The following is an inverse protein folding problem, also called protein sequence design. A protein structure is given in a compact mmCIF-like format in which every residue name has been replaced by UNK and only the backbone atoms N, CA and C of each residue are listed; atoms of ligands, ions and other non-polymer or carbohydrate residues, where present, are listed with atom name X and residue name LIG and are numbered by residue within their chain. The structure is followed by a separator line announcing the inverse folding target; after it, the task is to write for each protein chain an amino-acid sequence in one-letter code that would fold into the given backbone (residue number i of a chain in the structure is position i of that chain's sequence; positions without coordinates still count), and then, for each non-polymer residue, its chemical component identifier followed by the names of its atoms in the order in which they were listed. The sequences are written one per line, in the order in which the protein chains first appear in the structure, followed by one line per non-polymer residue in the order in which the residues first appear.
data_IF_139560163600
#
_entry.id   IF_139560163600
#
_cell.length_a   1.000
_cell.length_b   1.000
_cell.length_c   1.000
_cell.angle_alpha   90.00
_cell.angle_beta   90.00
_cell.angle_gamma   90.00
#
_symmetry.space_group_name_H-M   'P 1'
#
loop_
_entity.id
_entity.type
_entity.pdbx_description
1 polymer ?
#
# COMPACT_ATOMS: atom_id res chain seq x y z
N UNK A 1 60.49 -46.42 -29.02
CA UNK A 1 59.89 -45.91 -27.50
C UNK A 1 59.86 -44.74 -28.25
N UNK A 2 58.75 -43.76 -28.04
CA UNK A 2 58.79 -42.48 -28.31
C UNK A 2 57.17 -42.05 -27.24
N UNK A 3 58.31 -41.10 -26.17
CA UNK A 3 57.87 -40.47 -25.22
C UNK A 3 57.01 -39.55 -25.80
N UNK A 4 55.60 -39.57 -25.50
CA UNK A 4 54.38 -38.31 -25.18
C UNK A 4 54.46 -37.66 -24.06
N UNK A 5 55.08 -36.38 -24.52
CA UNK A 5 55.46 -35.43 -23.61
C UNK A 5 53.63 -34.26 -23.86
N UNK A 6 52.95 -34.93 -22.07
CA UNK A 6 51.77 -34.31 -21.83
C UNK A 6 51.74 -32.82 -21.87
N UNK A 7 50.65 -31.85 -22.44
CA UNK A 7 50.73 -30.23 -22.80
C UNK A 7 50.08 -29.84 -21.05
N UNK A 8 50.52 -28.96 -20.90
CA UNK A 8 49.73 -28.07 -19.09
C UNK A 8 48.46 -28.18 -20.09
N UNK A 9 47.23 -27.98 -19.49
CA UNK A 9 45.87 -27.46 -19.10
C UNK A 9 46.58 -26.64 -18.19
N UNK A 10 45.76 -25.39 -19.18
CA UNK A 10 45.57 -23.76 -18.71
C UNK A 10 44.38 -23.71 -17.63
N UNK A 11 44.94 -23.22 -16.34
CA UNK A 11 44.07 -23.25 -15.53
C UNK A 11 42.93 -21.55 -15.67
N UNK A 12 41.60 -22.49 -15.89
CA UNK A 12 41.02 -20.63 -15.57
C UNK A 12 40.96 -19.75 -14.37
N UNK A 13 41.33 -19.02 -14.57
CA UNK A 13 41.30 -18.29 -13.24
C UNK A 13 40.02 -17.34 -13.33
N UNK A 14 39.10 -17.70 -12.40
CA UNK A 14 37.77 -17.36 -12.28
C UNK A 14 38.25 -16.08 -11.18
N UNK A 15 38.18 -15.01 -11.40
CA UNK A 15 37.90 -13.44 -10.99
C UNK A 15 36.77 -13.02 -11.41
N UNK A 16 35.92 -13.63 -10.23
CA UNK A 16 34.56 -12.43 -10.76
C UNK A 16 34.70 -11.45 -10.24
N UNK A 17 34.07 -10.16 -11.11
CA UNK A 17 34.35 -8.87 -10.47
C UNK A 17 33.33 -8.29 -9.26
N UNK A 18 34.61 -8.47 -8.77
CA UNK A 18 33.68 -7.90 -7.36
C UNK A 18 33.12 -6.07 -6.69
N UNK A 19 33.51 -5.62 -8.27
CA UNK A 19 33.04 -4.57 -8.33
C UNK A 19 31.89 -3.95 -8.74
N UNK A 20 30.87 -5.02 -9.21
CA UNK A 20 29.23 -5.28 -9.26
C UNK A 20 28.28 -4.87 -7.78
N UNK A 21 29.24 -5.49 -6.68
CA UNK A 21 28.53 -5.95 -5.39
C UNK A 21 28.75 -4.37 -4.70
N UNK A 22 29.86 -3.93 -5.15
CA UNK A 22 29.62 -2.32 -4.28
C UNK A 22 28.65 -1.31 -4.44
N UNK A 23 28.40 -1.32 -6.48
CA UNK A 23 27.69 -0.24 -6.69
C UNK A 23 26.48 -0.68 -6.19
N UNK A 24 26.13 -2.05 -6.15
CA UNK A 24 24.73 -2.42 -5.42
C UNK A 24 24.26 -1.95 -4.22
N UNK A 25 25.57 -2.11 -3.16
CA UNK A 25 25.37 -1.97 -1.72
C UNK A 25 25.16 -0.43 -1.68
N UNK A 26 26.00 0.46 -2.25
CA UNK A 26 25.74 1.85 -2.45
C UNK A 26 24.85 2.03 -3.24
N UNK A 27 24.10 1.91 -3.66
CA UNK A 27 22.86 2.23 -4.23
C UNK A 27 22.01 1.99 -3.08
N UNK A 28 21.84 0.76 -2.49
CA UNK A 28 20.95 0.06 -2.02
C UNK A 28 20.93 1.22 -0.51
N UNK A 29 22.05 1.64 0.24
CA UNK A 29 22.25 2.50 1.00
C UNK A 29 22.17 3.74 1.28
N UNK A 30 22.35 4.31 -0.24
CA UNK A 30 21.75 5.93 -0.51
C UNK A 30 20.22 5.77 -1.07
N UNK A 31 19.54 4.90 -1.11
CA UNK A 31 18.34 4.59 -1.20
C UNK A 31 17.59 4.46 0.22
N UNK A 32 17.71 3.70 1.15
CA UNK A 32 17.74 3.77 2.49
C UNK A 32 18.21 4.81 3.42
N UNK A 33 19.19 5.70 2.72
CA UNK A 33 19.70 6.98 3.61
C UNK A 33 18.80 8.59 3.03
N UNK A 34 18.02 8.20 1.95
CA UNK A 34 16.58 9.08 0.87
C UNK A 34 15.51 8.45 1.64
N UNK A 35 14.99 6.98 1.95
CA UNK A 35 14.16 7.09 2.91
C UNK A 35 14.31 7.21 4.20
N UNK A 36 15.31 7.30 5.18
CA UNK A 36 15.24 7.73 6.60
C UNK A 36 15.26 9.03 7.06
N UNK A 37 15.09 10.01 6.27
CA UNK A 37 15.52 11.58 6.01
C UNK A 37 13.78 12.27 6.28
N UNK A 38 12.83 11.71 7.30
CA UNK A 38 11.39 12.02 7.01
C UNK A 38 11.54 12.79 8.84
N UNK A 39 11.20 13.89 9.02
CA UNK A 39 11.01 14.22 10.48
C UNK A 39 9.66 13.98 10.49
N UNK A 40 8.72 13.18 11.16
CA UNK A 40 7.44 13.24 11.46
C UNK A 40 6.92 14.23 11.49
N UNK A 41 6.22 14.52 10.57
CA UNK A 41 5.08 15.66 10.13
C UNK A 41 4.39 15.12 9.58
N UNK A 42 2.94 15.36 10.42
CA UNK A 42 1.51 14.98 9.56
C UNK A 42 1.38 15.43 8.47
N UNK A 43 1.83 14.51 7.37
CA UNK A 43 1.58 14.64 5.66
C UNK A 43 0.35 14.92 5.15
N UNK A 44 -0.11 15.12 4.01
CA UNK A 44 -1.49 15.89 3.71
C UNK A 44 -2.37 14.12 3.51
N UNK A 45 -1.74 13.11 3.32
CA UNK A 45 -2.36 11.97 2.80
C UNK A 45 -2.04 10.94 3.88
N UNK A 46 -1.66 11.42 5.48
CA UNK A 46 -1.37 10.73 6.37
C UNK A 46 -3.04 10.48 6.65
N UNK A 47 -3.53 9.11 7.12
CA UNK A 47 -4.52 8.78 8.42
C UNK A 47 -4.70 9.63 9.17
N UNK A 48 -6.10 10.07 9.48
CA UNK A 48 -6.56 10.53 10.15
C UNK A 48 -8.00 10.45 10.80
N UNK A 49 -8.29 9.04 11.43
CA UNK A 49 -9.60 8.21 11.47
C UNK A 49 -10.67 9.33 11.97
N UNK A 50 -10.10 10.00 13.01
CA UNK A 50 -11.34 11.05 13.91
C UNK A 50 -12.46 11.81 12.86
N UNK A 51 -11.45 12.47 12.00
CA UNK A 51 -12.49 13.09 11.00
C UNK A 51 -13.15 12.33 9.86
N UNK A 52 -13.46 10.75 10.21
CA UNK A 52 -14.77 10.13 9.43
C UNK A 52 -16.27 10.37 10.51
N UNK A 53 -15.85 10.69 11.69
CA UNK A 53 -16.87 11.37 12.59
C UNK A 53 -17.54 12.68 11.86
N UNK A 54 -19.00 12.02 12.02
CA UNK A 54 -19.71 13.89 11.62
C UNK A 54 -19.46 14.42 12.90
N UNK A 55 -19.13 15.13 12.72
CA UNK A 55 -18.61 16.61 13.83
C UNK A 55 -19.79 17.81 14.04
N UNK A 56 -20.69 17.41 12.73
CA UNK A 56 -21.65 18.58 12.90
C UNK A 56 -22.86 18.24 13.78
N UNK A 57 -22.95 16.93 14.40
CA UNK A 57 -23.66 16.65 15.31
C UNK A 57 -23.08 16.42 17.47
N UNK A 58 -22.30 17.42 16.99
CA UNK A 58 -21.42 17.90 18.81
C UNK A 58 -20.51 16.97 18.79
N UNK A 59 -20.77 15.46 18.36
CA UNK A 59 -19.68 14.52 19.12
C UNK A 59 -19.20 13.80 17.98
N UNK A 60 -18.87 13.78 17.17
CA UNK A 60 -18.37 13.29 15.43
C UNK A 60 -18.49 11.71 15.33
N UNK A 61 -18.06 11.02 16.40
CA UNK A 61 -18.47 9.63 15.70
C UNK A 61 -19.25 8.48 16.64
N UNK A 62 -20.65 9.15 16.78
CA UNK A 62 -21.62 9.01 17.47
C UNK A 62 -22.00 9.22 18.90
N UNK A 63 -22.80 8.36 19.42
CA UNK A 63 -23.55 9.35 20.96
C UNK A 63 -22.67 9.21 22.10
N UNK A 64 -21.98 9.89 22.01
CA UNK A 64 -20.92 10.65 23.69
C UNK A 64 -22.13 10.66 24.52
N UNK A 65 -22.45 8.88 25.76
CA UNK A 65 -22.89 9.66 26.75
C UNK A 65 -22.20 9.38 27.95
N UNK A 66 -21.84 10.77 28.63
CA UNK A 66 -21.67 11.04 29.07
C UNK A 66 -22.18 11.18 31.01
N UNK A 67 -21.69 10.53 31.32
CA UNK A 67 -21.78 10.34 33.46
C UNK A 67 -21.00 10.60 33.92
N UNK A 68 -20.97 11.39 35.39
CA UNK A 68 -20.13 11.60 36.12
C UNK A 68 -18.77 10.88 35.94
N UNK A 69 -19.02 9.80 35.71
CA UNK A 69 -17.98 8.42 36.34
C UNK A 69 -17.36 7.76 34.77
N UNK A 70 -18.01 7.87 33.67
CA UNK A 70 -17.80 7.30 32.37
C UNK A 70 -18.43 8.04 31.32
N UNK A 71 -17.49 8.51 30.12
CA UNK A 71 -17.83 8.31 28.60
C UNK A 71 -17.87 7.35 28.14
N UNK A 72 -18.81 6.93 27.58
CA UNK A 72 -19.42 5.90 26.47
C UNK A 72 -19.50 6.51 25.33
N UNK A 73 -18.83 5.59 23.92
CA UNK A 73 -18.70 5.90 22.40
C UNK A 73 -19.46 5.16 22.01
N UNK A 74 -21.00 5.29 21.27
CA UNK A 74 -21.68 4.29 20.68
C UNK A 74 -21.65 5.18 19.41
N UNK A 75 -20.68 4.19 18.40
CA UNK A 75 -20.35 4.51 17.00
C UNK A 75 -21.48 4.79 16.21
N UNK A 76 -21.28 5.36 15.36
CA UNK A 76 -22.33 5.11 14.22
C UNK A 76 -22.27 4.04 12.85
N UNK A 77 -23.19 3.85 12.61
CA UNK A 77 -23.09 2.62 11.67
C UNK A 77 -22.37 3.34 10.55
N UNK A 78 -22.89 4.66 10.04
CA UNK A 78 -22.49 5.45 9.08
C UNK A 78 -21.05 5.71 9.22
N UNK A 79 -20.26 5.96 10.03
CA UNK A 79 -18.78 5.96 10.18
C UNK A 79 -18.25 4.65 10.07
N UNK A 80 -18.81 3.68 10.73
CA UNK A 80 -18.40 2.33 9.90
C UNK A 80 -18.30 2.04 8.73
N UNK A 81 -19.48 2.23 7.78
CA UNK A 81 -18.82 1.99 6.60
C UNK A 81 -18.30 2.56 5.83
N UNK A 82 -18.16 4.34 6.38
CA UNK A 82 -16.97 4.92 5.71
C UNK A 82 -15.74 4.41 6.28
N UNK A 83 -15.32 3.88 7.37
CA UNK A 83 -14.17 3.29 7.76
C UNK A 83 -14.13 2.43 6.46
N UNK A 84 -14.78 1.40 6.20
CA UNK A 84 -15.01 0.56 5.19
C UNK A 84 -14.78 0.69 3.65
N UNK A 85 -15.35 1.77 3.66
CA UNK A 85 -15.33 2.37 2.01
C UNK A 85 -13.15 2.92 1.82
N UNK A 86 -13.13 3.54 3.10
CA UNK A 86 -11.73 4.49 3.10
C UNK A 86 -10.43 3.10 3.08
N UNK A 87 -11.06 1.73 4.03
CA UNK A 87 -10.24 1.03 3.72
C UNK A 87 -10.65 -0.03 2.32
N UNK A 88 -11.15 -0.09 1.95
CA UNK A 88 -11.27 -0.49 0.18
C UNK A 88 -10.23 0.16 -0.51
N UNK A 89 -10.94 1.28 -0.49
CA UNK A 89 -10.41 2.52 -1.95
C UNK A 89 -8.77 2.54 -1.52
N UNK A 90 -8.28 2.65 -0.65
CA UNK A 90 -6.50 2.93 0.27
C UNK A 90 -6.44 1.55 -0.56
N UNK A 91 -6.72 -0.31 0.32
CA UNK A 91 -6.72 -1.49 -0.13
C UNK A 91 -5.85 -1.48 -1.70
N UNK A 92 -6.68 -0.63 -2.68
CA UNK A 92 -6.09 -0.71 -4.55
C UNK A 92 -5.29 0.06 -4.19
N UNK A 93 -5.07 1.27 -3.53
CA UNK A 93 -3.65 1.99 -3.83
C UNK A 93 -2.34 1.24 -3.35
N UNK A 94 -2.28 0.33 -2.52
CA UNK A 94 -1.58 -0.07 -1.85
C UNK A 94 -1.33 -1.45 -2.40
N UNK A 95 -2.53 -1.90 -3.02
CA UNK A 95 -2.17 -3.78 -3.37
C UNK A 95 -1.04 -3.91 -4.12
N UNK A 96 -0.84 -5.32 -3.96
CA UNK A 96 0.67 -5.62 -4.64
C UNK A 96 0.04 -5.41 -6.13
N UNK A 97 0.84 -5.17 -6.72
CA UNK A 97 1.19 -4.92 -7.99
C UNK A 97 2.22 -5.61 -9.12
N UNK A 98 1.59 -6.04 -10.00
CA UNK A 98 1.83 -7.08 -11.32
C UNK A 98 2.46 -5.93 -12.32
N UNK A 99 3.57 -5.76 -12.31
CA UNK A 99 3.92 -4.43 -13.82
C UNK A 99 4.99 -5.65 -14.66
N UNK A 100 4.46 -6.39 -15.04
CA UNK A 100 5.23 -7.33 -16.01
C UNK A 100 4.39 -8.34 -16.71
N UNK A 101 5.05 -8.79 -17.64
CA UNK A 101 4.03 -9.93 -18.85
C UNK A 101 4.19 -11.21 -17.66
N UNK A 102 3.68 -12.52 -18.82
CA UNK A 102 3.43 -13.96 -17.84
C UNK A 102 4.70 -14.64 -17.73
N UNK A 103 6.24 -14.05 -18.81
CA UNK A 103 6.99 -14.86 -18.33
C UNK A 103 7.54 -14.73 -16.91
N UNK A 104 8.55 -15.54 -16.48
CA UNK A 104 9.87 -15.81 -15.36
C UNK A 104 10.39 -15.20 -16.24
N UNK A 105 11.67 -14.82 -15.10
CA UNK A 105 12.88 -14.20 -15.15
C UNK A 105 13.55 -15.47 -15.41
N UNK A 106 13.35 -16.66 -15.47
CA UNK A 106 14.20 -17.99 -15.86
C UNK A 106 15.07 -18.02 -14.26
N UNK A 107 15.77 -19.00 -14.20
CA UNK A 107 15.95 -19.83 -12.62
C UNK A 107 17.85 -18.48 -11.99
N UNK A 108 18.21 -18.25 -13.48
CA UNK A 108 19.83 -17.10 -13.05
C UNK A 108 18.97 -15.27 -13.18
N UNK A 109 17.64 -15.92 -13.26
CA UNK A 109 17.43 -14.03 -13.86
C UNK A 109 17.11 -13.61 -12.45
N UNK A 110 17.63 -12.38 -12.34
CA UNK A 110 17.45 -11.11 -11.48
C UNK A 110 16.95 -9.90 -11.63
N UNK A 111 15.81 -9.61 -11.50
CA UNK A 111 15.68 -8.11 -11.92
C UNK A 111 15.21 -6.86 -10.88
N UNK A 112 15.86 -6.11 -11.05
CA UNK A 112 15.52 -4.42 -10.13
C UNK A 112 14.34 -3.65 -11.05
N UNK A 113 13.81 -3.08 -10.05
CA UNK A 113 12.89 -1.76 -10.83
C UNK A 113 12.56 -0.77 -9.88
N UNK A 114 12.00 0.05 -10.53
CA UNK A 114 11.40 1.20 -9.64
C UNK A 114 10.37 1.72 -10.87
N UNK A 115 8.87 2.30 -9.74
CA UNK A 115 7.97 2.34 -9.94
C UNK A 115 7.00 3.52 -9.85
N UNK A 116 6.43 3.98 -10.36
CA UNK A 116 5.56 5.55 -10.20
C UNK A 116 4.01 4.54 -10.61
N UNK A 117 3.32 5.08 -9.79
CA UNK A 117 1.50 4.67 -10.03
C UNK A 117 1.18 5.47 -9.45
N UNK A 118 -0.42 6.37 -9.93
CA UNK A 118 -0.80 7.43 -9.98
C UNK A 118 -2.32 6.38 -9.89
N UNK A 119 -3.18 6.42 -8.92
CA UNK A 119 -4.08 5.92 -8.45
C UNK A 119 -5.58 7.05 -8.30
N UNK A 120 -6.48 6.99 -9.47
CA UNK A 120 -7.97 7.21 -8.85
C UNK A 120 -8.29 7.21 -7.67
N UNK A 121 -9.07 8.01 -6.49
CA UNK A 121 -9.79 8.13 -5.45
C UNK A 121 -11.41 9.20 -5.99
N UNK A 122 -11.84 8.38 -5.02
CA UNK A 122 -13.48 9.37 -5.01
C UNK A 122 -13.60 10.49 -3.93
N UNK A 123 -12.37 10.95 -4.21
CA UNK A 123 -12.00 12.58 -3.39
C UNK A 123 -13.25 13.22 -3.03
N UNK A 124 -14.34 13.14 -3.27
CA UNK A 124 -15.95 13.77 -2.99
C UNK A 124 -16.61 12.58 -1.99
N UNK A 125 -16.46 11.81 -1.74
CA UNK A 125 -16.80 10.98 -1.05
C UNK A 125 -16.49 11.00 0.59
N UNK A 126 -17.18 11.17 1.62
CA UNK A 126 -16.85 11.48 3.00
C UNK A 126 -16.14 10.61 3.94
N UNK A 127 -15.83 9.28 3.07
CA UNK A 127 -14.62 8.42 3.74
C UNK A 127 -13.77 8.96 3.55
N UNK A 128 -13.14 9.60 2.02
CA UNK A 128 -12.08 10.58 2.22
C UNK A 128 -11.82 11.61 3.25
N UNK A 129 -12.72 12.32 3.96
CA UNK A 129 -12.38 12.63 5.04
C UNK A 129 -10.90 12.07 6.04
N UNK A 130 -11.05 10.90 6.45
CA UNK A 130 -10.21 10.63 7.07
C UNK A 130 -8.98 10.70 6.87
N UNK A 131 -8.29 11.22 6.39
CA UNK A 131 -7.13 12.00 5.74
C UNK A 131 -6.42 13.16 6.32
N UNK A 132 -5.84 13.20 6.79
CA UNK A 132 -5.18 14.86 7.52
C UNK A 132 -5.16 16.15 7.22
N UNK A 133 -5.00 15.44 5.83
CA UNK A 133 -5.68 17.33 4.83
C UNK A 133 -6.47 17.54 4.09
N UNK A 134 -7.69 17.02 5.26
CA UNK A 134 -8.94 17.43 5.18
C UNK A 134 -9.14 17.92 6.38
N UNK A 135 -9.55 19.52 6.24
CA UNK A 135 -10.26 19.71 7.35
C UNK A 135 -11.51 20.87 6.79
N UNK A 136 -12.59 19.88 7.71
CA UNK A 136 -13.69 20.01 7.62
C UNK A 136 -14.14 21.54 7.48
N UNK A 137 -13.31 22.48 8.51
CA UNK A 137 -13.67 23.72 9.05
C UNK A 137 -12.51 24.88 7.64
N UNK A 138 -11.87 24.28 7.11
CA UNK A 138 -10.97 24.99 5.84
C UNK A 138 -10.95 25.24 4.63
N UNK A 139 -12.06 25.98 4.29
CA UNK A 139 -12.49 26.10 2.51
C UNK A 139 -11.43 25.72 1.73
N UNK A 140 -10.15 25.52 2.06
CA UNK A 140 -9.05 25.38 0.80
C UNK A 140 -8.42 24.12 1.06
N UNK A 141 -8.63 22.73 2.32
CA UNK A 141 -8.28 21.99 2.50
C UNK A 141 -9.86 20.78 2.30
N UNK A 142 -10.78 21.06 2.15
CA UNK A 142 -11.74 20.31 1.90
C UNK A 142 -12.13 18.90 1.20
N UNK A 143 -11.23 18.61 0.43
CA UNK A 143 -10.80 17.47 -0.58
C UNK A 143 -9.43 16.65 -0.57
N UNK A 144 -9.34 15.87 -0.23
CA UNK A 144 -8.12 15.21 -0.91
C UNK A 144 -7.98 15.27 -2.01
N UNK A 145 -6.26 15.15 -3.04
CA UNK A 145 -6.39 14.82 -4.56
C UNK A 145 -7.23 14.20 -5.07
N UNK A 146 -7.87 13.92 -6.35
CA UNK A 146 -8.34 13.17 -6.99
C UNK A 146 -7.59 12.15 -7.29
N UNK A 147 -6.18 12.40 -7.01
CA UNK A 147 -5.41 10.86 -7.60
C UNK A 147 -4.20 11.09 -6.30
N UNK A 148 -4.12 9.62 -5.90
CA UNK A 148 -3.16 9.46 -5.08
C UNK A 148 -1.59 9.15 -5.71
N UNK A 149 -0.64 9.36 -5.67
CA UNK A 149 0.74 8.69 -6.12
C UNK A 149 1.28 7.97 -5.30
N UNK A 150 1.87 6.98 -5.81
CA UNK A 150 2.55 6.03 -4.76
C UNK A 150 4.21 5.75 -5.74
N UNK A 151 5.31 5.75 -5.18
CA UNK A 151 6.66 5.26 -6.02
C UNK A 151 6.89 4.34 -5.20
N UNK A 152 7.67 2.98 -5.55
CA UNK A 152 8.46 2.12 -5.13
C UNK A 152 9.49 2.04 -5.63
N UNK A 153 10.39 0.64 -5.23
CA UNK A 153 10.84 -0.32 -5.82
C UNK A 153 11.21 -1.51 -5.39
N UNK A 154 11.29 -2.73 -6.61
CA UNK A 154 10.86 -4.15 -6.33
C UNK A 154 12.20 -4.52 -6.74
N UNK A 155 12.47 -5.72 -6.48
CA UNK A 155 13.22 -7.05 -6.33
C UNK A 155 12.85 -7.99 -6.95
N UNK A 156 13.12 -8.44 -8.00
CA UNK A 156 12.77 -10.12 -8.55
C UNK A 156 13.58 -11.07 -8.65
N UNK A 157 13.16 -12.37 -8.64
CA UNK A 157 14.27 -13.18 -8.49
C UNK A 157 13.36 -14.68 -9.00
N UNK A 158 13.99 -14.98 -10.35
CA UNK A 158 13.65 -16.31 -11.17
C UNK A 158 13.99 -17.61 -10.54
N UNK A 159 13.31 -18.58 -10.22
CA UNK A 159 13.45 -20.01 -9.46
C UNK A 159 13.10 -20.90 -10.86
N UNK A 160 13.92 -22.02 -10.33
CA UNK A 160 13.61 -23.51 -10.73
C UNK A 160 11.92 -23.59 -10.96
N UNK A 161 11.95 -24.34 -12.52
CA UNK A 161 10.32 -24.70 -12.07
C UNK A 161 9.55 -23.76 -12.49
N UNK A 162 9.96 -22.30 -13.42
CA UNK A 162 9.00 -21.48 -13.90
C UNK A 162 8.11 -20.88 -12.63
N UNK A 163 9.06 -20.67 -11.43
CA UNK A 163 8.55 -19.76 -10.66
C UNK A 163 9.30 -18.51 -10.49
N UNK A 164 9.06 -17.76 -10.10
CA UNK A 164 9.85 -16.22 -9.57
C UNK A 164 8.86 -15.56 -8.39
N UNK A 165 10.30 -15.08 -7.25
CA UNK A 165 9.67 -14.58 -6.24
C UNK A 165 9.81 -12.80 -6.33
N UNK A 166 9.13 -12.37 -5.72
CA UNK A 166 9.40 -10.96 -5.90
C UNK A 166 8.93 -9.90 -4.20
N UNK A 167 9.99 -9.23 -4.52
CA UNK A 167 9.62 -8.16 -3.02
C UNK A 167 9.84 -6.52 -3.11
N UNK A 168 8.84 -5.76 -2.93
CA UNK A 168 9.52 -4.12 -2.46
C UNK A 168 8.53 -3.72 -1.83
N UNK A 169 8.52 -2.38 -1.75
CA UNK A 169 8.82 -1.48 -1.10
C UNK A 169 7.82 0.04 -1.68
N UNK A 170 6.33 0.10 -1.15
CA UNK A 170 5.97 1.46 -2.13
C UNK A 170 5.68 2.04 -0.97
N UNK A 171 5.67 3.93 -1.21
CA UNK A 171 5.49 4.79 -0.62
C UNK A 171 3.80 5.58 -0.87
N UNK A 172 3.70 6.15 -0.14
CA UNK A 172 2.31 7.10 -0.85
C UNK A 172 2.85 8.40 -0.32
N UNK A 173 2.82 8.82 -2.06
CA UNK A 173 3.47 10.79 -1.67
C UNK A 173 2.68 11.35 -0.96
N UNK A 174 3.53 11.98 -0.27
CA UNK A 174 3.00 12.97 0.72
C UNK A 174 2.67 12.62 1.92
N UNK A 175 2.88 11.25 1.89
CA UNK A 175 2.41 10.11 3.76
C UNK A 175 3.66 10.07 4.24
N UNK A 176 3.35 9.35 5.17
CA UNK A 176 4.53 8.73 5.84
C UNK A 176 3.90 7.39 5.66
N UNK A 177 3.43 6.88 5.40
CA UNK A 177 2.77 5.09 4.99
C UNK A 177 3.55 4.47 3.86
N UNK A 178 3.78 3.53 4.09
CA UNK A 178 4.91 2.70 3.20
C UNK A 178 3.68 1.59 3.21
N UNK A 179 3.66 0.82 2.01
CA UNK A 179 3.47 -0.90 1.83
C UNK A 179 4.64 -1.63 1.16
N UNK A 180 4.74 -2.68 2.32
CA UNK A 180 5.62 -3.84 2.20
C UNK A 180 4.77 -5.00 0.88
N UNK A 181 5.35 -5.17 -0.32
CA UNK A 181 4.95 -6.13 -0.80
C UNK A 181 5.66 -7.34 -1.16
N UNK A 182 5.21 -8.21 -1.08
CA UNK A 182 5.56 -9.71 -1.73
C UNK A 182 4.62 -10.61 -2.94
N UNK A 183 5.19 -11.23 -3.46
CA UNK A 183 4.48 -12.39 -4.28
C UNK A 183 5.76 -13.40 -4.86
N UNK A 184 4.73 -14.80 -4.89
CA UNK A 184 5.21 -15.32 -5.91
C UNK A 184 4.05 -15.86 -6.81
N UNK A 185 4.82 -16.25 -7.95
CA UNK A 185 4.31 -16.27 -9.29
C UNK A 185 4.58 -17.72 -10.16
N UNK A 186 3.84 -18.43 -10.52
CA UNK A 186 4.07 -19.41 -11.51
C UNK A 186 3.22 -19.22 -12.81
N UNK A 187 4.35 -19.27 -13.95
CA UNK A 187 4.35 -19.75 -15.28
C UNK A 187 3.64 -20.73 -15.47
N UNK A 188 2.19 -21.13 -15.88
CA UNK A 188 2.06 -22.29 -16.33
C UNK A 188 1.98 -22.63 -17.88
N UNK A 189 2.46 -22.14 -18.63
CA UNK A 189 3.43 -21.64 -20.15
C UNK A 189 4.16 -20.62 -20.30
N UNK A 190 5.72 -21.31 -20.72
CA UNK A 190 6.24 -19.88 -21.24
C UNK A 190 6.89 -19.77 -22.67
N UNK A 191 6.53 -18.24 -22.82
CA UNK A 191 6.77 -18.62 -24.45
C UNK A 191 8.27 -18.71 -24.75
N UNK A 192 8.83 -19.88 -24.45
CA UNK A 192 10.19 -20.51 -24.65
C UNK A 192 10.28 -21.38 -26.52
N UNK A 193 9.25 -21.78 -26.48
CA UNK A 193 8.55 -22.83 -27.59
C UNK A 193 8.61 -21.97 -28.85
N UNK A 194 8.95 -21.95 -29.93
CA UNK A 194 8.16 -21.16 -31.15
C UNK A 194 6.96 -21.47 -31.64
N UNK A 195 6.05 -21.91 -30.49
CA UNK A 195 4.65 -22.68 -30.47
C UNK A 195 3.98 -20.83 -30.51
N UNK A 196 2.42 -20.59 -31.41
CA UNK A 196 1.87 -19.36 -31.58
C UNK A 196 1.07 -18.93 -30.17
N UNK A 197 1.38 -19.98 -29.02
CA UNK A 197 0.52 -19.55 -27.34
C UNK A 197 1.12 -18.72 -27.30
N UNK A 198 0.36 -17.71 -26.27
CA UNK A 198 0.72 -16.78 -25.23
C UNK A 198 1.41 -17.76 -24.23
N UNK A 199 2.21 -16.98 -23.66
CA UNK A 199 2.86 -16.77 -22.09
C UNK A 199 1.68 -16.55 -21.25
N UNK A 200 0.99 -17.68 -19.94
CA UNK A 200 0.13 -17.72 -18.61
C UNK A 200 0.66 -17.83 -17.67
N UNK A 201 0.42 -17.38 -16.97
CA UNK A 201 1.11 -16.76 -15.10
C UNK A 201 -0.12 -16.51 -14.31
N UNK A 202 0.22 -17.40 -13.33
CA UNK A 202 -1.33 -16.97 -11.90
C UNK A 202 0.04 -16.49 -10.49
N UNK A 203 0.05 -15.77 -10.39
CA UNK A 203 0.31 -14.92 -9.22
C UNK A 203 -0.40 -14.55 -7.85
N UNK A 204 0.14 -15.24 -6.68
CA UNK A 204 -0.36 -14.08 -5.07
C UNK A 204 0.26 -13.37 -4.83
N UNK A 205 0.22 -12.65 -4.04
CA UNK A 205 0.64 -11.61 -3.80
C UNK A 205 0.06 -11.47 -2.53
N UNK A 206 1.22 -10.17 -1.27
CA UNK A 206 0.47 -9.75 0.19
C UNK A 206 1.42 -8.63 -0.50
N UNK A 207 0.33 -7.13 0.48
CA UNK A 207 0.75 -6.19 1.07
C UNK A 207 0.53 -5.74 2.14
N UNK A 208 1.40 -5.38 2.94
CA UNK A 208 1.07 -5.14 4.30
C UNK A 208 1.08 -3.46 4.59
N UNK A 209 0.55 -2.54 5.18
CA UNK A 209 0.64 -1.23 5.33
C UNK A 209 1.65 -0.52 6.58
N UNK A 210 2.34 -0.01 6.66
CA UNK A 210 3.10 0.36 7.83
C UNK A 210 2.94 1.93 7.67
N UNK A 211 3.77 2.28 8.86
CA UNK A 211 4.16 4.19 9.01
C UNK A 211 2.60 4.77 9.34
N UNK A 212 1.85 4.13 9.63
CA UNK A 212 0.54 4.74 10.58
C UNK A 212 -0.27 4.15 12.01
N UNK A 213 -0.29 4.40 12.75
CA UNK A 213 -0.86 4.33 14.02
C UNK A 213 -2.71 4.16 14.14
N UNK A 214 -2.72 4.53 12.58
CA UNK A 214 -4.54 5.12 12.54
C UNK A 214 -4.92 3.54 12.32
N UNK A 215 -4.88 3.03 11.68
CA UNK A 215 -5.00 1.59 11.05
C UNK A 215 -4.46 0.85 10.88
N UNK A 216 -4.15 -0.61 10.37
CA UNK A 216 -3.59 -1.74 9.94
C UNK A 216 -4.22 -2.19 8.34
N UNK A 217 -3.66 -2.30 7.20
CA UNK A 217 -4.08 -2.93 6.01
C UNK A 217 -3.52 -3.94 5.44
N UNK A 218 -4.18 -5.07 5.54
CA UNK A 218 -3.59 -6.01 4.82
C UNK A 218 -4.48 -6.32 3.30
N UNK A 219 -3.64 -6.37 2.42
CA UNK A 219 -4.41 -6.78 1.05
C UNK A 219 -3.81 -8.01 0.25
N UNK A 220 -4.44 -8.92 -0.10
CA UNK A 220 -3.96 -9.92 -0.57
C UNK A 220 -4.33 -10.31 -2.04
N UNK A 221 -3.84 -10.65 -3.08
CA UNK A 221 -3.77 -10.65 -4.52
C UNK A 221 -3.80 -11.77 -5.05
N UNK A 222 -4.44 -12.51 -5.82
CA UNK A 222 -4.41 -13.49 -6.97
C UNK A 222 -4.71 -12.65 -8.40
N UNK A 223 -3.63 -13.12 -8.97
CA UNK A 223 -3.71 -12.82 -10.46
C UNK A 223 -3.52 -13.43 -11.35
N UNK A 224 -4.58 -13.38 -12.80
CA UNK A 224 -4.09 -14.27 -13.29
C UNK A 224 -3.91 -13.47 -14.83
N UNK A 225 -2.57 -13.61 -15.70
CA UNK A 225 -1.71 -12.76 -16.74
C UNK A 225 -1.45 -13.62 -17.64
N UNK A 226 -1.69 -13.00 -19.13
CA UNK A 226 -1.80 -13.37 -20.36
C UNK A 226 -0.92 -12.28 -20.83
N UNK A 227 0.22 -12.92 -21.38
CA UNK A 227 1.28 -12.10 -22.58
C UNK A 227 2.00 -13.03 -23.82
N UNK A 228 1.66 -12.08 -24.68
CA UNK A 228 3.00 -12.14 -26.01
C UNK A 228 4.22 -11.68 -26.00
N UNK A 229 5.50 -11.98 -26.72
CA UNK A 229 6.71 -11.55 -26.95
C UNK A 229 6.69 -11.07 -28.51
N UNK A 230 7.25 -10.13 -28.71
CA UNK A 230 7.79 -9.47 -30.04
C UNK A 230 8.55 -9.45 -30.29
N UNK A 231 9.52 -9.77 -31.35
CA UNK A 231 10.87 -8.84 -31.71
C UNK A 231 10.78 -7.90 -32.34
N UNK A 232 11.54 -6.62 -32.00
CA UNK A 232 11.41 -5.48 -32.87
C UNK A 232 12.70 -5.24 -33.52
N UNK A 233 12.96 -5.32 -35.02
CA UNK A 233 14.36 -4.64 -35.59
C UNK A 233 15.75 -5.47 -34.81
N UNK A 234 14.94 -6.74 -34.03
CA UNK A 234 16.09 -7.85 -33.89
C UNK A 234 16.63 -7.37 -32.55
N UNK A 235 17.01 -6.19 -31.78
CA UNK A 235 17.22 -5.73 -30.47
C UNK A 235 16.56 -5.26 -29.19
N UNK A 236 14.99 -4.89 -29.74
CA UNK A 236 13.78 -4.32 -29.18
C UNK A 236 13.17 -5.92 -28.54
N UNK A 237 12.65 -5.79 -27.69
CA UNK A 237 11.46 -6.73 -27.19
C UNK A 237 10.08 -6.00 -26.80
N UNK A 238 9.23 -5.95 -27.54
CA UNK A 238 7.83 -5.83 -26.95
C UNK A 238 6.93 -6.84 -26.23
N UNK A 239 6.53 -6.53 -25.68
CA UNK A 239 5.18 -7.50 -24.52
C UNK A 239 4.44 -6.94 -24.19
N UNK A 240 3.25 -7.13 -25.08
CA UNK A 240 2.35 -6.74 -24.22
C UNK A 240 1.11 -7.59 -23.53
N UNK A 241 0.69 -7.26 -22.67
CA UNK A 241 -0.06 -8.50 -21.75
C UNK A 241 -1.25 -7.73 -21.06
N UNK A 242 -2.26 -8.83 -20.63
CA UNK A 242 -3.77 -8.65 -19.76
C UNK A 242 -3.54 -9.15 -19.04
N UNK A 243 -4.54 -8.82 -17.86
CA UNK A 243 -4.59 -9.72 -16.80
C UNK A 243 -5.88 -9.43 -15.91
N UNK A 244 -6.10 -10.21 -15.15
CA UNK A 244 -7.07 -9.74 -14.44
C UNK A 244 -6.57 -10.13 -12.47
N UNK A 245 -7.44 -9.52 -11.57
CA UNK A 245 -6.74 -9.75 -10.22
C UNK A 245 -7.69 -9.54 -9.31
N UNK A 246 -7.90 -10.56 -8.27
CA UNK A 246 -8.86 -10.25 -7.20
C UNK A 246 -8.19 -10.41 -5.63
N UNK A 247 -8.42 -9.33 -5.41
CA UNK A 247 -7.99 -8.31 -4.18
C UNK A 247 -8.87 -9.15 -2.95
N UNK A 248 -8.44 -9.17 -1.94
CA UNK A 248 -8.76 -9.21 -0.38
C UNK A 248 -8.25 -8.66 0.30
N UNK A 249 -9.28 -7.75 1.16
CA UNK A 249 -8.61 -6.16 1.85
C UNK A 249 -8.87 -6.99 2.70
N UNK A 250 -8.01 -6.87 3.94
CA UNK A 250 -8.40 -6.40 5.56
C UNK A 250 -8.13 -5.35 5.95
N UNK A 251 -8.98 -4.56 7.12
CA UNK A 251 -8.72 -3.30 7.64
C UNK A 251 -9.02 -3.54 9.03
N UNK A 252 -8.23 -2.62 9.76
CA UNK A 252 -8.61 -2.85 11.26
C UNK A 252 -8.11 -1.25 12.15
N UNK A 253 -8.69 -0.30 12.54
CA UNK A 253 -8.12 0.50 12.92
C UNK A 253 -7.43 0.37 14.17
N UNK A 254 -6.65 1.71 14.31
CA UNK A 254 -5.76 1.73 15.90
C UNK A 254 -6.91 2.45 17.08
N UNK A 255 -6.12 2.23 18.04
CA UNK A 255 -6.98 3.31 18.89
C UNK A 255 -6.77 4.88 18.45
N UNK A 256 -8.74 5.68 18.27
CA UNK A 256 -8.77 6.42 18.30
C UNK A 256 -8.82 7.02 19.41
N UNK A 257 -8.60 8.42 19.34
CA UNK A 257 -8.85 9.58 20.68
C UNK A 257 -9.92 10.46 20.24
N UNK A 258 -11.00 10.24 21.23
CA UNK A 258 -12.25 10.96 20.98
C UNK A 258 -11.58 12.71 20.71
N UNK A 259 -11.19 12.80 21.98
CA UNK A 259 -11.24 13.88 22.30
C UNK A 259 -9.05 14.50 22.80
N UNK A 260 -8.94 14.82 21.64
CA UNK A 260 -7.75 15.11 21.44
C UNK A 260 -7.02 16.50 21.71
N UNK A 261 -8.35 17.38 21.75
CA UNK A 261 -8.11 18.58 22.54
C UNK A 261 -7.75 18.56 24.12
N UNK A 262 -8.15 17.37 24.80
CA UNK A 262 -8.23 17.17 26.12
C UNK A 262 -7.10 16.61 26.70
N UNK A 263 -5.99 15.90 25.63
CA UNK A 263 -4.57 15.02 26.03
C UNK A 263 -3.45 15.96 26.89
N UNK A 264 -3.19 17.10 26.84
CA UNK A 264 -2.75 18.08 27.23
C UNK A 264 -2.58 17.76 29.27
N UNK A 265 -3.44 17.56 29.25
CA UNK A 265 -4.11 17.18 30.60
C UNK A 265 -3.84 16.06 31.28
N UNK A 266 -3.39 14.53 30.64
CA UNK A 266 -2.73 13.37 30.88
C UNK A 266 -1.51 13.44 31.35
N UNK A 267 -0.87 14.51 30.38
CA UNK A 267 1.17 14.24 30.45
C UNK A 267 0.89 15.18 32.06
N UNK A 268 0.53 15.74 32.43
CA UNK A 268 1.11 16.62 33.85
C UNK A 268 0.12 15.87 34.99
N UNK A 269 -0.39 14.99 35.56
CA UNK A 269 -0.31 13.98 36.45
C UNK A 269 -0.59 14.85 37.67
N UNK A 270 -1.24 16.02 37.23
CA UNK A 270 -1.47 16.68 38.66
C UNK A 270 -3.04 17.21 38.63
N UNK A 271 -2.97 17.69 39.99
CA UNK A 271 -4.66 18.35 40.46
C UNK A 271 -4.83 19.25 38.97
N UNK A 272 -6.30 19.08 38.61
CA UNK A 272 -6.92 20.11 37.24
C UNK A 272 -6.50 21.37 38.48
N UNK A 273 -7.73 21.40 39.19
CA UNK A 273 -7.39 23.32 40.07
C UNK A 273 -6.30 24.08 39.67
N UNK A 274 -5.00 23.31 39.96
CA UNK A 274 -3.93 23.83 39.88
C UNK A 274 -2.79 23.83 38.73
N UNK A 275 -3.30 23.71 37.59
CA UNK A 275 -2.24 23.35 36.06
C UNK A 275 -2.50 24.18 35.18
N UNK A 276 -1.80 24.93 35.27
CA UNK A 276 -1.64 25.79 33.92
C UNK A 276 -2.13 25.49 32.51
N UNK A 277 -1.72 23.75 32.25
CA UNK A 277 -2.10 23.25 31.05
C UNK A 277 -3.26 23.07 31.11
N UNK A 278 -4.07 22.89 32.15
CA UNK A 278 -5.56 22.80 31.84
C UNK A 278 -6.29 23.77 32.19
N UNK A 279 -5.55 24.86 32.18
CA UNK A 279 -6.35 26.32 31.83
C UNK A 279 -6.45 26.67 30.76
N UNK A 280 -5.50 26.16 30.08
CA UNK A 280 -5.43 26.44 28.38
C UNK A 280 -6.13 25.61 27.52
N UNK A 281 -6.88 24.75 28.02
CA UNK A 281 -7.48 23.61 27.81
C UNK A 281 -8.84 24.85 27.40
N UNK A 282 -9.50 23.91 25.94
CA UNK A 282 -10.94 24.60 26.01
C UNK A 282 -12.28 23.72 27.08
N UNK A 283 -12.86 24.72 27.22
CA UNK A 283 -13.48 24.51 28.67
C UNK A 283 -14.42 23.62 28.37
N UNK A 284 -14.57 22.27 27.70
CA UNK A 284 -15.26 21.26 27.70
C UNK A 284 -14.44 20.15 27.73
N UNK A 285 -12.85 20.19 27.88
CA UNK A 285 -12.28 19.10 28.55
C UNK A 285 -11.56 19.51 29.62
N UNK A 286 -11.94 20.63 29.84
CA UNK A 286 -11.58 21.28 32.09
C UNK A 286 -11.92 20.36 32.71
N UNK A 287 -13.05 19.93 32.82
CA UNK A 287 -14.31 19.64 33.68
C UNK A 287 -13.52 17.44 33.32
N UNK A 288 -12.56 16.90 32.19
CA UNK A 288 -12.31 15.77 32.11
C UNK A 288 -10.84 15.96 31.73
N UNK A 289 -9.91 16.92 32.19
CA UNK A 289 -9.10 16.46 32.25
C UNK A 289 -8.30 15.78 33.10
N UNK A 290 -7.79 14.40 32.68
CA UNK A 290 -6.88 13.59 33.57
C UNK A 290 -7.75 12.91 34.63
N UNK A 291 -9.05 13.03 33.75
CA UNK A 291 -10.13 12.07 34.32
C UNK A 291 -9.67 10.91 33.76
N UNK A 292 -10.57 9.39 34.25
CA UNK A 292 -10.92 8.32 33.60
C UNK A 292 -12.10 8.28 32.38
N UNK A 293 -13.23 9.71 32.44
CA UNK A 293 -13.60 10.01 31.17
C UNK A 293 -12.78 10.41 30.37
N UNK A 294 -11.19 10.96 30.38
CA UNK A 294 -11.16 11.36 28.95
C UNK A 294 -10.47 10.42 27.94
N UNK A 295 -10.09 9.28 28.67
CA UNK A 295 -9.41 7.56 28.35
C UNK A 295 -10.50 7.10 27.68
N UNK A 296 -12.13 7.24 28.39
CA UNK A 296 -12.88 6.60 28.64
C UNK A 296 -13.66 6.80 26.93
N UNK A 297 -13.34 7.55 26.35
CA UNK A 297 -14.04 8.41 24.94
C UNK A 297 -13.35 7.99 23.75
N UNK A 298 -12.16 7.28 24.21
CA UNK A 298 -11.16 6.06 22.95
C UNK A 298 -11.84 5.24 22.34
N UNK A 299 -11.78 4.99 21.35
CA UNK A 299 -12.77 4.33 20.38
C UNK A 299 -12.13 3.18 19.22
N UNK A 300 -12.14 1.99 19.02
CA UNK A 300 -12.09 1.39 17.60
C UNK A 300 -13.37 1.45 16.76
N UNK A 301 -12.69 1.21 15.51
CA UNK A 301 -13.75 0.59 14.42
C UNK A 301 -13.42 -0.97 13.85
N UNK A 302 -14.31 -1.46 14.33
CA UNK A 302 -14.31 -2.85 13.58
C UNK A 302 -13.91 -3.27 12.68
N UNK A 303 -13.04 -4.33 13.37
CA UNK A 303 -11.96 -4.81 12.29
C UNK A 303 -12.97 -4.98 11.01
N UNK A 304 -12.63 -4.74 9.95
CA UNK A 304 -13.57 -5.05 8.25
C UNK A 304 -12.20 -5.97 7.51
N UNK A 305 -13.14 -7.23 7.44
CA UNK A 305 -12.72 -8.68 6.71
C UNK A 305 -13.46 -8.67 5.65
N UNK A 306 -12.82 -9.07 4.88
CA UNK A 306 -13.28 -10.19 3.21
C UNK A 306 -13.80 -8.43 2.50
N UNK A 307 -13.30 -7.70 2.10
CA UNK A 307 -13.14 -6.14 1.54
C UNK A 307 -13.06 -6.96 0.16
N UNK A 308 -13.90 -7.62 -0.95
CA UNK A 308 -13.39 -7.87 -2.10
C UNK A 308 -13.39 -6.53 -3.15
N UNK A 309 -12.36 -6.77 -3.57
CA UNK A 309 -12.55 -6.00 -4.95
C UNK A 309 -11.81 -6.20 -6.18
N UNK A 310 -12.39 -6.74 -7.64
CA UNK A 310 -12.16 -7.15 -9.02
C UNK A 310 -11.04 -6.06 -9.80
N UNK A 311 -10.09 -6.59 -9.82
CA UNK A 311 -9.43 -5.17 -11.26
C UNK A 311 -8.58 -6.28 -12.60
N UNK A 312 -8.77 -4.96 -13.76
CA UNK A 312 -8.37 -5.34 -14.72
C UNK A 312 -7.36 -5.00 -15.17
N UNK A 313 -6.01 -5.51 -16.10
CA UNK A 313 -5.30 -4.47 -15.77
C UNK A 313 -4.53 -5.31 -17.30
N UNK A 314 -3.71 -4.02 -18.08
CA UNK A 314 -2.87 -3.93 -19.25
C UNK A 314 -2.37 -3.22 -19.35
N UNK A 315 -0.98 -4.02 -19.91
CA UNK A 315 0.13 -2.80 -20.60
C UNK A 315 1.13 -3.71 -21.38
N UNK A 316 2.61 -3.15 -21.53
CA UNK A 316 3.48 -3.37 -22.48
C UNK A 316 4.71 -3.36 -21.65
N UNK A 317 5.48 -4.41 -21.96
CA UNK A 317 7.02 -4.08 -21.81
C UNK A 317 7.87 -3.75 -22.79
N UNK A 318 8.50 -2.90 -22.90
CA UNK A 318 9.53 -2.60 -23.77
C UNK A 318 10.64 -2.92 -23.03
N UNK A 319 11.50 -3.83 -24.34
CA UNK A 319 12.74 -4.28 -23.29
C UNK A 319 14.02 -3.89 -24.45
N UNK A 320 14.72 -3.62 -24.05
CA UNK A 320 16.88 -2.92 -24.65
C UNK A 320 17.35 -3.54 -23.81
N UNK A 321 18.25 -5.08 -24.30
CA UNK A 321 19.15 -5.83 -23.95
C UNK A 321 19.14 -5.77 -22.43
N UNK A 322 19.61 -5.16 -21.51
CA UNK A 322 19.37 -5.43 -19.82
C UNK A 322 18.33 -4.68 -19.46
N UNK A 323 17.70 -3.39 -20.05
CA UNK A 323 17.31 -1.88 -19.78
C UNK A 323 15.64 -2.38 -20.04
N UNK A 324 14.42 -2.16 -19.40
CA UNK A 324 13.12 -2.14 -19.65
C UNK A 324 12.52 -0.66 -19.24
N UNK A 325 11.38 -1.15 -19.88
CA UNK A 325 10.15 0.07 -19.39
C UNK A 325 8.83 -0.77 -19.58
N UNK A 326 7.71 -0.61 -18.30
CA UNK A 326 6.56 -1.02 -18.65
C UNK A 326 5.80 0.34 -18.24
N UNK A 327 4.79 -0.22 -19.16
CA UNK A 327 3.56 1.11 -19.04
C UNK A 327 2.36 -0.40 -18.73
N UNK A 328 1.47 0.27 -17.77
CA UNK A 328 0.14 -0.27 -16.98
C UNK A 328 -0.99 0.36 -16.70
N UNK A 329 -1.85 0.06 -17.79
CA UNK A 329 -3.30 0.88 -16.86
C UNK A 329 -4.14 -0.47 -16.12
N UNK A 330 -4.69 0.60 -15.33
CA UNK A 330 -5.80 -0.87 -14.35
C UNK A 330 -6.79 -0.10 -13.98
N UNK A 331 -8.12 -0.82 -14.11
CA UNK A 331 -9.07 -0.21 -13.57
C UNK A 331 -9.83 -1.42 -12.57
N UNK A 332 -10.21 -1.23 -11.59
CA UNK A 332 -11.11 -1.80 -10.43
C UNK A 332 -12.18 -1.36 -10.23
N UNK A 333 -12.76 -2.55 -10.22
CA UNK A 333 -14.75 -2.23 -10.25
C UNK A 333 -15.16 -1.72 -8.77
N UNK A 334 -16.41 -1.31 -8.94
CA UNK A 334 -16.93 -0.19 -7.57
C UNK A 334 -16.77 -1.12 -6.43
N UNK A 335 -16.58 -1.51 -4.92
CA UNK A 335 -17.10 -2.08 -4.03
C UNK A 335 -18.34 -2.51 -3.83
N UNK A 336 -18.59 -3.16 -3.21
CA UNK A 336 -20.00 -3.49 -2.96
C UNK A 336 -19.82 -5.10 -1.74
N UNK A 337 -18.66 -4.89 -1.02
CA UNK A 337 -18.46 -6.25 -0.32
C UNK A 337 -19.50 -5.25 0.89
N UNK A 338 -20.48 -6.19 1.59
CA UNK A 338 -20.97 -5.95 3.19
C UNK A 338 -20.47 -6.88 4.25
N UNK A 339 -19.98 -6.13 5.55
CA UNK A 339 -19.82 -6.87 6.59
C UNK A 339 -21.34 -6.65 7.54
N UNK A 340 -21.83 -8.14 7.38
CA UNK A 340 -23.43 -8.24 8.15
C UNK A 340 -23.23 -8.19 9.58
N UNK A 341 -21.96 -8.52 10.23
CA UNK A 341 -21.61 -9.08 11.72
C UNK A 341 -20.92 -7.88 12.55
N UNK A 342 -20.59 -7.01 12.11
CA UNK A 342 -19.97 -5.64 12.94
C UNK A 342 -20.68 -5.83 14.41
N UNK A 343 -20.35 -5.27 15.40
CA UNK A 343 -20.83 -4.87 16.18
C UNK A 343 -21.60 -3.77 16.52
N UNK A 344 -21.53 -3.44 15.36
CA UNK A 344 -22.17 -1.73 15.20
C UNK A 344 -22.96 -1.84 14.11
N UNK A 345 -23.43 -2.79 13.95
CA UNK A 345 -24.32 -2.89 12.30
C UNK A 345 -23.56 -3.35 11.44
N UNK A 346 -24.63 -3.49 10.45
CA UNK A 346 -23.18 -3.76 8.63
C UNK A 346 -23.01 -2.80 8.32
N UNK A 347 -22.26 -2.73 7.69
CA UNK A 347 -20.61 -1.99 7.19
C UNK A 347 -20.86 -2.12 5.56
N UNK A 348 -21.03 -1.46 4.89
CA UNK A 348 -21.48 -1.32 3.12
C UNK A 348 -20.09 -0.93 2.46
N UNK A 349 -19.19 -1.37 1.87
CA UNK A 349 -17.97 -0.79 1.10
C UNK A 349 -19.11 -0.26 0.01
N UNK A 350 -19.04 1.07 -0.03
CA UNK A 350 -19.70 2.64 -0.88
C UNK A 350 -18.29 3.01 -1.82
N UNK A 351 -17.05 2.17 -1.71
CA UNK A 351 -16.10 2.73 -2.74
C UNK A 351 -16.70 2.93 -3.99
N UNK A 352 -16.07 3.55 -4.85
CA UNK A 352 -16.28 3.82 -6.27
C UNK A 352 -15.35 2.80 -7.20
N UNK A 353 -15.13 2.75 -8.24
CA UNK A 353 -14.58 2.41 -9.35
C UNK A 353 -13.48 3.25 -9.62
N UNK A 354 -12.06 2.47 -9.71
CA UNK A 354 -10.83 3.13 -9.70
C UNK A 354 -9.84 2.70 -10.36
N UNK A 355 -9.61 3.91 -11.09
CA UNK A 355 -8.43 3.90 -13.09
C UNK A 355 -6.84 4.14 -12.32
N UNK A 356 -6.07 3.77 -12.40
CA UNK A 356 -4.23 3.61 -11.94
C UNK A 356 -3.81 3.36 -13.46
N UNK A 357 -2.91 4.29 -13.32
CA UNK A 357 -1.80 4.47 -14.42
C UNK A 357 -0.25 4.16 -13.71
N UNK A 358 0.08 3.38 -14.14
CA UNK A 358 1.11 3.13 -13.39
C UNK A 358 2.64 3.14 -14.69
N UNK A 359 4.07 3.16 -14.38
CA UNK A 359 5.28 3.24 -15.11
C UNK A 359 6.38 2.70 -14.02
N UNK A 360 7.05 1.88 -14.93
CA UNK A 360 8.28 1.12 -14.52
C UNK A 360 9.41 0.82 -15.28
N UNK A 361 10.39 1.46 -14.65
CA UNK A 361 12.05 0.96 -15.46
C UNK A 361 12.62 0.25 -14.97
N UNK A 362 13.67 -0.74 -15.41
CA UNK A 362 14.36 -1.16 -14.31
C UNK A 362 15.55 -1.55 -15.29
N UNK A 363 16.07 -2.94 -14.28
CA UNK A 363 17.36 -3.57 -15.31
C UNK A 363 17.18 -5.36 -15.06
N UNK A 364 17.09 -5.70 -15.91
CA UNK A 364 17.27 -7.43 -15.99
C UNK A 364 18.78 -8.09 -16.04
N UNK A 365 19.38 -8.51 -14.98
CA UNK A 365 20.45 -8.88 -14.73
C UNK A 365 20.71 -10.61 -14.87
#
# INVERSE_FOLDING_TARGET
MASRRLRPVPRLGWRAPITGLRGLVAGLLVLGALLAARTARADRNDLRLINLCDTSQGNGCGWVTQTPTRTTVALDPAANTRFRSLMSELGVVVAPRLQTPADTLGFAGIQLSADVNVTQISSGKSFWNGVEGVQPNNPNLTRPPSWLTTVGGFVRKGLPASLELGAGAVNVVQSGMWALQGYLRFAVNEGFHDLPLPSLAVQAGVSDLLGTDQATLHVYGVDVVVSKGFGIAGTWRLQPYLGWNQLLISGASGTIDATPACDAATVAGTNPANNVAVAALPRSCQAQAGTSADEGGNFRFPSQALITRSRWFGGAKLKLWKLFLVGQFAWTTAGGSRDAQTPMGAADDQSGSQKAVSLSAGFDL
#
